data_IF_636079117191
#
_entry.id   IF_636079117191
#
_cell.length_a   1.000
_cell.length_b   1.000
_cell.length_c   1.000
_cell.angle_alpha   90.00
_cell.angle_beta   90.00
_cell.angle_gamma   90.00
#
_symmetry.space_group_name_H-M   'P 1'
#
loop_
_entity.id
_entity.type
_entity.pdbx_description
1 polymer ?
#
# COMPACT_ATOMS: atom_id res chain seq x y z
N UNK A 1 3.30 7.83 -23.47
CA UNK A 1 3.44 8.15 -22.53
C UNK A 1 3.48 6.46 -21.67
N UNK A 2 4.94 6.38 -21.95
CA UNK A 2 5.88 4.87 -21.55
C UNK A 2 5.65 4.79 -19.93
N UNK A 3 5.02 3.78 -19.28
CA UNK A 3 4.33 3.51 -18.02
C UNK A 3 5.71 2.04 -18.02
N UNK A 4 6.24 1.89 -17.35
CA UNK A 4 8.07 1.52 -17.18
C UNK A 4 7.15 0.47 -15.99
N UNK A 5 6.28 0.21 -16.28
CA UNK A 5 6.55 -1.14 -15.30
C UNK A 5 7.34 -2.38 -15.74
N UNK A 6 8.53 -2.27 -15.11
CA UNK A 6 9.38 -3.19 -14.75
C UNK A 6 9.79 -2.98 -12.90
N UNK A 7 9.52 -4.15 -12.45
CA UNK A 7 9.61 -4.34 -10.72
C UNK A 7 8.21 -4.15 -10.12
N UNK A 8 7.69 -5.67 -9.71
CA UNK A 8 6.68 -5.63 -8.89
C UNK A 8 6.69 -4.24 -7.79
N UNK A 9 6.18 -2.85 -8.29
CA UNK A 9 6.26 -1.76 -7.45
C UNK A 9 5.29 -1.07 -7.94
N UNK A 10 4.47 -0.37 -6.27
CA UNK A 10 3.44 0.56 -7.01
C UNK A 10 3.72 1.74 -5.98
N UNK A 11 3.87 2.81 -7.65
CA UNK A 11 4.42 4.07 -6.74
C UNK A 11 3.21 5.03 -6.68
N UNK A 12 2.45 5.61 -5.20
CA UNK A 12 1.38 6.16 -5.19
C UNK A 12 1.91 7.82 -4.87
N UNK A 13 1.23 8.63 -4.75
CA UNK A 13 1.24 9.92 -4.37
C UNK A 13 0.37 10.19 -3.56
N UNK A 14 0.84 10.27 -2.43
CA UNK A 14 -0.09 10.59 -0.80
C UNK A 14 -0.15 12.37 -0.26
N UNK A 15 -0.69 12.89 0.05
CA UNK A 15 -0.87 13.93 0.94
C UNK A 15 0.54 13.77 1.61
N UNK A 16 0.58 12.65 2.06
CA UNK A 16 2.08 12.44 2.73
C UNK A 16 3.38 12.48 2.41
N UNK A 17 3.35 12.15 0.71
CA UNK A 17 4.41 12.02 0.03
C UNK A 17 4.82 11.20 -0.93
N UNK A 18 5.39 10.60 -1.32
CA UNK A 18 5.60 9.43 -2.22
C UNK A 18 5.64 8.12 -1.72
N UNK A 19 4.65 7.43 -1.54
CA UNK A 19 4.21 6.15 -1.22
C UNK A 19 4.54 5.00 -2.08
N UNK A 20 5.57 4.08 -1.50
CA UNK A 20 5.79 2.77 -2.53
C UNK A 20 5.75 1.74 -1.77
N UNK A 21 5.08 1.08 -2.35
CA UNK A 21 4.58 -0.80 -2.30
C UNK A 21 5.11 -1.45 -3.41
N UNK A 22 6.20 -2.60 -1.93
CA UNK A 22 6.49 -4.05 -2.86
C UNK A 22 5.81 -4.60 -2.17
N UNK A 23 5.57 -5.81 -3.19
CA UNK A 23 4.82 -7.40 -3.12
C UNK A 23 4.99 -8.24 -1.76
N UNK A 24 6.57 -8.15 -1.63
CA UNK A 24 6.85 -8.32 -0.01
C UNK A 24 6.26 -7.79 1.25
N UNK A 25 5.43 -6.99 1.05
CA UNK A 25 4.83 -5.94 2.33
C UNK A 25 5.61 -4.69 3.02
N UNK A 26 6.71 -5.23 2.48
CA UNK A 26 7.62 -3.28 2.43
C UNK A 26 7.15 -2.16 2.03
N UNK A 27 6.75 -1.23 2.70
CA UNK A 27 6.42 0.05 2.15
C UNK A 27 7.26 1.26 2.18
N UNK A 28 7.51 1.51 1.86
CA UNK A 28 8.75 2.77 1.94
C UNK A 28 7.73 4.34 1.43
N UNK A 29 7.62 5.08 2.60
CA UNK A 29 7.01 6.27 2.51
C UNK A 29 8.05 7.23 2.94
N UNK A 30 8.36 8.19 2.27
CA UNK A 30 8.96 9.71 1.70
C UNK A 30 10.71 8.99 1.97
N UNK A 31 11.08 7.89 1.26
CA UNK A 31 12.43 6.69 1.82
C UNK A 31 12.78 6.06 2.98
N UNK A 32 11.47 6.56 3.58
CA UNK A 32 11.81 5.62 5.12
C UNK A 32 10.95 4.34 5.02
N UNK A 33 11.59 2.89 5.08
CA UNK A 33 10.85 1.51 5.06
C UNK A 33 9.89 1.63 6.55
N UNK A 34 9.24 0.88 6.18
CA UNK A 34 8.19 0.63 7.17
C UNK A 34 7.29 -0.96 6.86
N UNK A 35 7.53 -1.60 7.66
CA UNK A 35 6.84 -3.24 7.69
C UNK A 35 5.29 -2.87 8.13
N UNK A 36 4.51 -3.34 7.21
CA UNK A 36 3.18 -3.43 7.39
C UNK A 36 2.73 -4.41 8.45
N UNK A 37 1.95 -3.93 9.26
CA UNK A 37 1.63 -5.01 10.53
C UNK A 37 -0.04 -5.56 9.93
N UNK A 38 -1.05 -4.48 9.39
CA UNK A 38 -2.40 -4.61 9.52
C UNK A 38 -2.58 -3.08 8.35
N UNK A 39 -3.59 -3.27 7.66
CA UNK A 39 -4.53 -2.66 7.06
C UNK A 39 -6.08 -2.99 7.35
N UNK A 40 -6.65 -1.38 7.50
CA UNK A 40 -8.27 -1.07 7.88
C UNK A 40 -8.68 -0.87 6.85
N UNK A 41 -9.82 -1.59 6.09
CA UNK A 41 -10.40 -1.36 4.98
C UNK A 41 -12.54 -1.20 4.83
N UNK A 42 -12.50 -0.95 6.18
CA UNK A 42 -13.47 -0.47 6.23
C UNK A 42 -14.47 0.77 5.76
N UNK A 43 -13.54 1.49 5.47
CA UNK A 43 -13.52 2.92 4.93
C UNK A 43 -12.91 2.57 3.30
N UNK A 44 -12.73 1.53 2.52
CA UNK A 44 -11.80 1.86 1.31
C UNK A 44 -12.43 2.31 -0.19
N UNK A 45 -13.68 2.69 0.25
CA UNK A 45 -14.27 3.92 -0.64
C UNK A 45 -13.96 5.23 -0.99
N UNK A 46 -13.53 5.93 0.46
CA UNK A 46 -12.61 6.71 0.73
C UNK A 46 -11.39 6.82 0.80
N UNK A 47 -10.59 6.27 2.36
CA UNK A 47 -9.39 5.52 2.17
C UNK A 47 -9.22 4.46 2.32
N UNK A 48 -8.03 3.91 3.37
CA UNK A 48 -7.08 3.01 3.74
C UNK A 48 -6.45 2.85 5.36
N UNK A 49 -6.21 2.41 6.00
CA UNK A 49 -5.47 2.90 6.84
C UNK A 49 -4.32 1.63 7.16
N UNK A 50 -3.22 2.32 7.04
CA UNK A 50 -1.98 1.17 6.82
C UNK A 50 -1.57 1.77 8.40
N UNK A 51 -1.71 0.45 9.11
CA UNK A 51 -0.45 0.10 10.54
C UNK A 51 0.55 -0.34 10.72
N UNK A 52 1.59 0.02 10.89
CA UNK A 52 2.90 -0.75 10.61
C UNK A 52 3.19 -1.51 12.11
N UNK A 53 4.43 -2.14 12.12
CA UNK A 53 4.94 -2.64 13.32
C UNK A 53 5.50 -1.77 14.41
N UNK A 54 6.35 -0.87 13.86
CA UNK A 54 6.55 0.27 14.99
C UNK A 54 5.61 1.09 15.49
N UNK A 55 4.57 1.17 15.24
CA UNK A 55 3.15 1.40 15.72
C UNK A 55 2.81 3.33 14.82
N UNK A 56 3.66 3.27 13.84
CA UNK A 56 3.33 4.51 13.03
C UNK A 56 2.18 4.12 12.27
N UNK A 57 0.98 4.72 11.84
CA UNK A 57 -0.11 4.82 11.05
C UNK A 57 -0.04 5.88 9.77
N UNK A 58 -0.37 5.13 8.66
CA UNK A 58 -0.86 6.28 7.45
C UNK A 58 -2.17 6.04 7.41
N UNK A 59 -2.66 7.32 6.50
CA UNK A 59 -4.02 7.30 6.14
C UNK A 59 -3.84 7.31 4.46
N UNK A 60 -4.02 6.57 3.47
CA UNK A 60 -4.22 6.42 2.06
C UNK A 60 -5.55 7.00 1.98
N UNK A 61 -5.54 8.04 1.28
CA UNK A 61 -6.77 8.67 0.33
C UNK A 61 -6.73 7.90 -0.51
N UNK A 62 -8.05 7.63 -1.08
CA UNK A 62 -8.29 6.94 -2.90
C UNK A 62 -8.30 8.47 -3.76
N UNK A 63 -8.49 9.32 -3.39
CA UNK A 63 -8.83 10.76 -4.03
C UNK A 63 -7.52 11.39 -4.47
N UNK A 64 -6.49 10.98 -3.60
CA UNK A 64 -5.09 11.55 -3.80
C UNK A 64 -4.41 10.22 -5.05
N UNK A 65 -5.11 9.16 -5.23
CA UNK A 65 -4.21 8.23 -5.99
C UNK A 65 -5.21 8.07 -7.28
N UNK A 66 -4.21 7.66 -8.46
CA UNK A 66 -5.28 7.24 -9.78
C UNK A 66 -5.84 6.07 -9.25
N UNK A 67 -6.95 5.73 -9.98
CA UNK A 67 -7.98 4.87 -9.74
C UNK A 67 -7.22 3.43 -9.80
N UNK A 68 -6.74 3.24 -11.13
CA UNK A 68 -6.15 1.54 -11.45
C UNK A 68 -5.18 1.91 -10.34
N UNK A 69 -3.99 2.27 -9.99
CA UNK A 69 -3.17 2.22 -9.03
C UNK A 69 -4.04 1.83 -7.74
N UNK A 70 -4.48 2.45 -7.19
CA UNK A 70 -5.82 2.49 -5.80
C UNK A 70 -6.09 0.80 -5.81
N UNK A 71 -6.79 0.44 -7.20
CA UNK A 71 -7.08 -0.86 -7.30
C UNK A 71 -6.36 -1.74 -7.17
N UNK A 72 -5.12 -1.80 -7.99
CA UNK A 72 -3.43 -2.53 -8.14
C UNK A 72 -3.28 -2.90 -6.66
N UNK A 73 -2.94 -1.51 -6.09
CA UNK A 73 -2.67 -1.54 -3.97
C UNK A 73 -3.70 -2.75 -3.55
N UNK A 74 -5.28 -2.34 -3.48
CA UNK A 74 -6.23 -3.30 -2.94
C UNK A 74 -5.93 -4.93 -3.22
N UNK A 75 -6.01 -5.56 -4.04
CA UNK A 75 -5.37 -6.30 -4.79
C UNK A 75 -4.39 -7.18 -4.32
N UNK A 76 -2.88 -6.27 -4.18
CA UNK A 76 -2.50 -6.84 -3.34
C UNK A 76 -1.98 -6.87 -1.95
N UNK A 77 -2.70 -6.01 -1.44
CA UNK A 77 -2.82 -6.30 -0.36
C UNK A 77 -3.89 -7.64 0.52
N UNK A 78 -4.51 -7.60 -0.49
CA UNK A 78 -5.54 -8.90 -0.34
C UNK A 78 -4.51 -10.77 -0.45
N UNK A 79 -3.74 -10.83 -1.35
CA UNK A 79 -2.66 -11.70 -1.63
C UNK A 79 -1.85 -11.53 -1.14
N UNK A 80 -1.01 -10.86 -0.42
CA UNK A 80 -0.02 -10.62 1.15
C UNK A 80 -0.82 -11.44 2.60
N UNK A 81 -2.71 -10.64 2.68
CA UNK A 81 -2.89 -11.62 4.12
C UNK A 81 -3.20 -13.25 3.30
N UNK A 82 -3.67 -13.42 2.52
CA UNK A 82 -4.01 -15.15 2.19
C UNK A 82 -2.39 -15.79 2.25
N UNK A 83 -1.40 -14.55 1.79
CA UNK A 83 0.02 -15.30 1.80
C UNK A 83 0.54 -15.75 3.42
N UNK A 84 0.17 -15.06 4.26
CA UNK A 84 0.45 -14.64 5.72
C UNK A 84 -0.16 -15.89 6.53
N UNK A 85 -1.71 -15.94 6.05
CA UNK A 85 -2.29 -17.07 6.65
C UNK A 85 -2.21 -18.56 6.34
N UNK A 86 -1.72 -18.92 5.05
CA UNK A 86 -1.57 -20.11 4.73
C UNK A 86 0.18 -20.40 4.74
N UNK A 87 0.58 -19.34 5.33
CA UNK A 87 2.13 -20.03 6.19
C UNK A 87 2.16 -20.06 7.21
N UNK A 88 0.96 -20.33 8.08
CA UNK A 88 1.04 -20.77 9.40
C UNK A 88 0.16 -21.34 9.74
#
# INVERSE_FOLDING_TARGET
MFSLFKTNHVILNTAHGCFDYKEDGEIRLNDQSYTLKSVDKIWAHFFVKLKFECGHSVMLWRDSCREREYRHFLANLQRSHEANENAR
#
